data_IF_317722311602
#
_entry.id   IF_317722311602
#
_cell.length_a   1.000
_cell.length_b   1.000
_cell.length_c   1.000
_cell.angle_alpha   90.00
_cell.angle_beta   90.00
_cell.angle_gamma   90.00
#
_symmetry.space_group_name_H-M   'P 1'
#
loop_
_entity.id
_entity.type
_entity.pdbx_description
1 polymer ?
#
# COMPACT_ATOMS: atom_id res chain seq x y z
N UNK A 1 10.91 21.76 20.97
CA UNK A 1 9.79 20.79 20.27
C UNK A 1 10.30 20.26 18.98
N UNK A 2 10.41 18.85 19.01
CA UNK A 2 10.30 17.80 17.97
C UNK A 2 9.29 17.62 17.31
N UNK A 3 9.09 18.28 16.07
CA UNK A 3 7.64 17.48 15.20
C UNK A 3 8.29 16.32 13.88
N UNK A 4 7.95 15.70 14.30
CA UNK A 4 8.05 14.60 13.21
C UNK A 4 6.88 14.18 12.63
N UNK A 5 6.74 14.37 11.23
CA UNK A 5 5.66 14.12 9.95
C UNK A 5 5.94 12.36 9.18
N UNK A 6 4.90 11.99 9.73
CA UNK A 6 4.56 10.61 8.84
C UNK A 6 4.03 10.53 7.64
N UNK A 7 5.32 10.94 6.20
CA UNK A 7 4.66 10.73 5.38
C UNK A 7 4.30 9.77 4.03
N UNK A 8 4.49 8.82 4.65
CA UNK A 8 3.50 7.27 3.90
C UNK A 8 2.54 6.96 5.14
N UNK A 9 2.33 5.96 4.83
CA UNK A 9 0.93 4.79 5.43
C UNK A 9 2.38 3.96 6.67
N UNK A 10 1.46 3.98 7.87
CA UNK A 10 1.82 2.94 8.84
C UNK A 10 2.58 1.58 8.05
N UNK A 11 3.64 0.83 8.06
CA UNK A 11 3.38 -0.40 7.46
C UNK A 11 2.62 -1.41 7.98
N UNK A 12 2.12 -2.68 7.28
CA UNK A 12 1.72 -3.53 7.97
C UNK A 12 1.94 -4.15 9.48
N UNK A 13 3.34 -4.28 9.51
CA UNK A 13 4.13 -4.58 10.81
C UNK A 13 4.81 -2.82 11.46
N UNK A 14 3.75 -2.55 12.42
CA UNK A 14 4.52 -1.30 12.81
C UNK A 14 5.43 -1.08 13.71
N UNK A 15 6.50 -1.72 13.93
CA UNK A 15 7.03 -1.59 15.26
C UNK A 15 8.41 -0.92 15.22
N UNK A 16 8.69 -0.14 14.59
CA UNK A 16 9.50 0.78 14.42
C UNK A 16 8.76 2.09 14.86
N UNK A 17 7.37 2.29 14.91
CA UNK A 17 6.78 3.34 15.72
C UNK A 17 6.22 3.15 16.63
N UNK A 18 6.83 1.96 17.84
CA UNK A 18 6.66 1.66 19.27
C UNK A 18 6.84 3.06 19.72
N UNK A 19 6.52 3.89 20.92
CA UNK A 19 7.07 5.04 21.30
C UNK A 19 8.59 4.50 22.07
N UNK A 20 9.44 5.72 21.96
CA UNK A 20 10.14 5.53 22.83
C UNK A 20 10.76 6.48 23.41
N UNK A 21 12.13 6.69 24.23
CA UNK A 21 13.27 7.91 24.26
C UNK A 21 13.84 8.39 22.74
N UNK A 22 13.87 9.81 22.61
CA UNK A 22 14.62 10.40 21.24
C UNK A 22 13.23 10.27 19.56
N UNK A 23 11.80 9.87 20.42
CA UNK A 23 10.71 10.26 19.46
C UNK A 23 10.47 11.58 19.61
N UNK A 24 9.31 12.13 18.36
CA UNK A 24 9.11 13.11 17.92
C UNK A 24 8.35 13.67 19.49
N UNK A 25 8.60 14.92 19.74
CA UNK A 25 7.54 15.19 20.81
C UNK A 25 5.82 15.19 19.92
N UNK A 26 5.63 15.41 18.74
CA UNK A 26 4.60 15.55 18.37
C UNK A 26 4.67 14.67 16.57
N UNK A 27 3.74 14.02 16.63
CA UNK A 27 3.63 13.32 15.26
C UNK A 27 3.19 13.44 14.48
N UNK A 28 2.78 13.88 13.56
CA UNK A 28 1.87 14.06 12.42
C UNK A 28 1.81 12.99 11.35
N UNK A 29 0.66 12.86 11.43
CA UNK A 29 -0.17 11.27 10.49
C UNK A 29 -1.28 11.53 9.62
N UNK A 30 -1.51 10.99 8.67
CA UNK A 30 -2.45 11.28 7.64
C UNK A 30 -3.80 10.53 7.37
N UNK A 31 -4.18 10.04 8.61
CA UNK A 31 -4.94 9.57 9.01
C UNK A 31 -5.76 8.95 10.33
N UNK A 32 -7.20 8.99 10.85
CA UNK A 32 -7.79 8.70 11.94
C UNK A 32 -7.03 7.38 12.38
N UNK A 33 -7.00 5.95 11.51
CA UNK A 33 -6.59 4.80 11.46
C UNK A 33 -5.00 4.98 11.91
N UNK A 34 -4.50 5.45 11.29
CA UNK A 34 -2.92 5.54 11.82
C UNK A 34 -2.70 6.33 13.62
N UNK A 35 -3.56 7.28 13.53
CA UNK A 35 -3.58 8.14 14.70
C UNK A 35 -3.73 6.71 15.71
N UNK A 36 -4.96 6.12 15.66
CA UNK A 36 -5.50 5.38 16.57
C UNK A 36 -4.95 4.02 16.48
N UNK A 37 -3.64 3.53 15.71
CA UNK A 37 -2.67 2.43 15.89
C UNK A 37 -2.06 3.55 16.97
N UNK A 38 -0.94 3.97 16.38
CA UNK A 38 -0.13 4.89 17.15
C UNK A 38 -0.58 4.61 18.85
N UNK A 39 -1.58 5.47 19.14
CA UNK A 39 -2.29 5.69 20.63
C UNK A 39 -2.52 4.33 21.20
N UNK A 40 -3.08 3.47 20.74
CA UNK A 40 -3.89 2.34 21.40
C UNK A 40 -2.96 1.14 21.44
N UNK A 41 -2.26 0.78 20.14
CA UNK A 41 -1.40 0.13 20.53
C UNK A 41 0.33 0.29 20.25
N UNK A 42 0.79 1.61 20.04
CA UNK A 42 2.00 1.65 20.04
C UNK A 42 2.74 2.57 21.18
N UNK A 43 1.61 2.73 21.81
CA UNK A 43 2.15 3.66 23.47
C UNK A 43 2.01 5.25 23.59
N UNK A 44 1.70 5.22 22.34
CA UNK A 44 1.61 6.99 21.77
C UNK A 44 0.33 7.76 22.74
N UNK A 45 0.82 8.95 23.50
CA UNK A 45 -0.48 9.50 24.12
C UNK A 45 -1.59 10.41 22.92
N UNK A 46 -2.44 11.10 23.30
CA UNK A 46 -3.74 11.42 22.31
C UNK A 46 -3.04 12.80 21.92
N UNK A 47 -2.20 13.14 23.05
CA UNK A 47 -1.70 14.80 22.54
C UNK A 47 -0.45 14.88 22.02
N UNK A 48 0.23 13.63 21.60
CA UNK A 48 1.40 13.63 20.88
C UNK A 48 1.49 13.11 19.43
N UNK A 49 -0.08 12.83 18.77
CA UNK A 49 -0.30 12.74 17.55
C UNK A 49 -1.38 13.42 17.31
N UNK A 50 -1.14 13.94 16.01
CA UNK A 50 -2.33 14.49 15.62
C UNK A 50 -2.62 14.67 13.96
N UNK A 51 -4.00 14.38 13.86
CA UNK A 51 -4.10 14.14 12.30
C UNK A 51 -4.15 15.28 11.18
N UNK A 52 -3.69 15.12 10.13
CA UNK A 52 -3.52 15.86 9.16
C UNK A 52 -3.70 15.79 7.94
N UNK A 53 -4.21 16.37 6.89
CA UNK A 53 -4.25 16.10 5.55
C UNK A 53 -2.91 15.92 4.90
N UNK A 54 -3.20 14.58 4.01
CA UNK A 54 -1.84 14.49 3.84
C UNK A 54 -0.97 14.75 3.00
N UNK A 55 0.30 15.63 2.64
CA UNK A 55 0.76 16.55 2.29
C UNK A 55 1.37 15.59 1.12
N UNK A 56 1.62 14.07 0.83
CA UNK A 56 2.04 13.31 0.05
C UNK A 56 0.95 12.86 -1.10
N UNK A 57 -0.30 12.41 -0.14
CA UNK A 57 -1.35 11.81 -0.70
C UNK A 57 -2.66 12.94 -1.46
N UNK A 58 -2.12 13.47 -2.26
CA UNK A 58 -3.30 14.71 -3.10
C UNK A 58 -4.02 14.06 -4.61
N UNK A 59 -4.97 14.55 -4.82
CA UNK A 59 -5.76 13.90 -5.90
C UNK A 59 -5.36 14.59 -7.16
N UNK A 60 -4.13 15.14 -6.74
CA UNK A 60 -3.51 15.89 -8.62
C UNK A 60 -2.30 14.56 -8.31
N UNK A 61 -1.74 13.94 -7.93
CA UNK A 61 -1.02 13.03 -7.99
C UNK A 61 -1.66 11.81 -9.08
N UNK A 62 -2.02 11.78 -10.16
CA UNK A 62 -3.07 10.75 -10.77
C UNK A 62 -2.45 9.43 -10.98
N UNK A 63 -1.64 8.75 -10.03
CA UNK A 63 -1.15 7.32 -9.81
C UNK A 63 -2.21 6.89 -10.64
N UNK A 64 -2.21 5.76 -11.52
CA UNK A 64 -2.93 5.11 -11.89
C UNK A 64 -2.45 3.46 -11.66
N UNK A 65 -3.36 3.12 -10.75
CA UNK A 65 -3.49 1.97 -10.04
C UNK A 65 -3.90 0.96 -11.05
N UNK A 66 -5.01 0.99 -12.06
CA UNK A 66 -5.59 0.04 -12.75
C UNK A 66 -4.31 -0.85 -13.35
N UNK A 67 -4.99 -1.74 -13.37
CA UNK A 67 -3.43 -2.94 -13.96
C UNK A 67 -2.44 -3.22 -13.76
N UNK A 68 -1.69 -2.35 -12.38
CA UNK A 68 -0.42 -2.26 -12.42
C UNK A 68 0.22 -3.55 -11.54
N UNK A 69 1.15 -4.09 -11.28
CA UNK A 69 2.15 -4.76 -10.52
C UNK A 69 3.08 -3.83 -10.16
N UNK A 70 3.06 -3.84 -8.79
CA UNK A 70 4.18 -3.43 -7.97
C UNK A 70 5.21 -4.25 -7.49
N UNK A 71 6.44 -4.51 -7.78
CA UNK A 71 7.39 -5.39 -7.24
C UNK A 71 7.78 -4.53 -5.75
N UNK A 72 8.22 -5.36 -5.09
CA UNK A 72 8.63 -5.00 -3.94
C UNK A 72 10.00 -4.34 -3.81
N UNK A 73 10.31 -3.31 -2.51
CA UNK A 73 11.83 -2.57 -3.17
C UNK A 73 13.14 -3.77 -2.74
N UNK A 74 12.54 -4.44 -1.79
CA UNK A 74 13.31 -6.00 -1.75
C UNK A 74 13.03 -7.39 -2.13
N UNK A 75 13.73 -7.84 -3.26
CA UNK A 75 13.74 -9.33 -3.87
C UNK A 75 14.32 -9.90 -3.21
N UNK A 76 14.04 -11.25 -2.13
CA UNK A 76 14.79 -12.23 -1.45
C UNK A 76 14.76 -13.03 -2.44
N UNK A 77 14.01 -13.77 -2.66
CA UNK A 77 13.63 -14.74 -3.89
C UNK A 77 12.46 -14.66 -4.89
N UNK A 78 13.52 -14.60 -6.30
CA UNK A 78 12.24 -14.20 -7.14
C UNK A 78 11.71 -15.08 -7.94
N UNK A 79 11.96 -16.35 -7.77
CA UNK A 79 11.17 -17.72 -7.78
C UNK A 79 10.03 -17.85 -6.98
N UNK A 80 10.18 -17.41 -5.78
CA UNK A 80 8.82 -18.15 -4.54
C UNK A 80 7.97 -16.78 -5.31
N UNK A 81 8.46 -15.64 -4.93
CA UNK A 81 7.62 -14.63 -5.56
C UNK A 81 6.75 -14.87 -7.11
N UNK A 82 7.59 -15.15 -8.11
CA UNK A 82 6.98 -15.70 -9.47
C UNK A 82 6.35 -16.95 -9.00
N UNK A 83 6.45 -17.68 -8.43
CA UNK A 83 5.29 -18.94 -8.09
C UNK A 83 4.04 -18.63 -7.43
N UNK A 84 4.04 -17.49 -6.50
CA UNK A 84 2.98 -17.33 -5.99
C UNK A 84 2.16 -16.05 -7.29
N UNK A 85 2.56 -15.59 -7.91
CA UNK A 85 1.92 -14.64 -9.00
C UNK A 85 1.38 -15.83 -9.70
N UNK A 86 2.15 -16.89 -10.18
CA UNK A 86 1.18 -17.68 -10.72
C UNK A 86 0.13 -18.54 -10.42
N UNK A 87 0.11 -18.72 -8.95
CA UNK A 87 -1.00 -19.07 -8.15
C UNK A 87 -2.15 -18.00 -7.93
N UNK A 88 -1.75 -16.87 -8.00
CA UNK A 88 -2.48 -15.64 -8.11
C UNK A 88 -3.47 -15.48 -9.39
N UNK A 89 -2.85 -15.81 -10.36
CA UNK A 89 -3.25 -16.03 -11.78
C UNK A 89 -4.31 -16.86 -11.84
N UNK A 90 -3.75 -18.54 -11.84
CA UNK A 90 -4.38 -19.46 -11.20
C UNK A 90 -6.15 -19.51 -10.58
N UNK A 91 -6.03 -19.00 -9.29
CA UNK A 91 -6.80 -18.75 -8.65
C UNK A 91 -8.04 -18.00 -8.75
N UNK A 92 -7.36 -16.93 -10.06
CA UNK A 92 -7.94 -16.12 -10.15
C UNK A 92 -8.31 -15.64 -11.63
N UNK A 93 -8.40 -17.24 -12.39
CA UNK A 93 -8.63 -17.02 -13.60
C UNK A 93 -9.99 -16.33 -14.49
N UNK A 94 -11.40 -16.47 -13.57
CA UNK A 94 -12.09 -15.84 -14.10
C UNK A 94 -12.69 -14.31 -13.48
N UNK A 95 -11.52 -13.70 -13.47
CA UNK A 95 -11.05 -12.81 -12.82
C UNK A 95 -10.15 -11.94 -13.99
N UNK A 96 -11.03 -11.12 -14.71
CA UNK A 96 -10.73 -10.52 -16.05
C UNK A 96 -9.39 -9.17 -15.09
N UNK A 97 -8.46 -9.64 -15.48
CA UNK A 97 -7.48 -8.53 -14.95
C UNK A 97 -7.61 -7.53 -16.32
N UNK A 98 -7.31 -6.05 -15.93
CA UNK A 98 -7.27 -5.38 -17.41
C UNK A 98 -5.52 -5.55 -17.63
N UNK A 99 -5.10 -4.77 -18.44
CA UNK A 99 -4.02 -4.86 -18.94
C UNK A 99 -2.94 -4.49 -17.91
N UNK A 100 -2.21 -5.72 -17.63
CA UNK A 100 -1.22 -5.47 -16.32
C UNK A 100 0.06 -5.69 -16.36
N UNK A 101 0.85 -4.03 -16.50
CA UNK A 101 1.61 -3.48 -16.12
C UNK A 101 3.21 -3.57 -15.35
N UNK A 102 3.64 -4.22 -15.33
CA UNK A 102 4.84 -4.67 -14.07
C UNK A 102 5.78 -3.44 -14.00
N UNK A 103 5.60 -2.87 -12.73
CA UNK A 103 6.54 -1.70 -12.28
C UNK A 103 7.47 -1.78 -11.20
N UNK A 104 8.58 -1.36 -11.47
CA UNK A 104 10.01 -1.41 -10.12
C UNK A 104 9.29 -0.07 -9.45
N UNK A 105 9.56 -0.91 -7.79
CA UNK A 105 9.97 0.13 -7.25
C UNK A 105 11.47 1.30 -7.54
N UNK A 106 10.75 2.77 -7.69
CA UNK A 106 11.62 3.29 -8.43
C UNK A 106 13.09 3.70 -8.09
N UNK A 107 13.64 3.18 -6.36
CA UNK A 107 14.98 3.39 -6.06
C UNK A 107 15.32 1.78 -6.70
N UNK A 108 15.41 0.89 -7.39
CA UNK A 108 15.36 -0.74 -7.98
C UNK A 108 15.46 -0.24 -9.54
N UNK A 109 15.27 0.60 -10.09
CA UNK A 109 15.41 0.21 -11.78
C UNK A 109 16.81 -0.23 -12.24
N UNK A 110 17.61 -0.22 -11.71
CA UNK A 110 18.73 -0.86 -11.71
C UNK A 110 19.15 -2.41 -11.35
N UNK A 111 18.64 -2.81 -10.69
CA UNK A 111 18.65 -3.66 -10.20
C UNK A 111 18.65 -5.41 -11.17
N UNK A 112 19.18 -5.94 -10.83
CA UNK A 112 19.18 -6.95 -11.79
C UNK A 112 18.32 -8.11 -11.36
N UNK A 113 17.60 -8.40 -10.19
CA UNK A 113 16.71 -9.14 -9.87
C UNK A 113 15.56 -8.56 -10.26
N UNK A 114 15.31 -7.35 -9.85
CA UNK A 114 14.13 -6.79 -10.21
C UNK A 114 14.15 -6.94 -12.13
N UNK A 115 14.26 -6.39 -12.91
CA UNK A 115 14.94 -6.78 -14.14
C UNK A 115 14.39 -8.00 -14.45
N UNK A 116 15.35 -8.93 -13.85
CA UNK A 116 14.64 -10.57 -14.04
C UNK A 116 13.22 -10.65 -13.61
N UNK A 117 12.77 -10.45 -12.51
CA UNK A 117 11.56 -10.81 -12.09
C UNK A 117 9.90 -10.08 -13.11
N UNK A 118 10.79 -9.10 -13.65
CA UNK A 118 9.85 -8.09 -14.50
C UNK A 118 9.83 -8.94 -15.54
N UNK A 119 11.20 -9.70 -16.41
CA UNK A 119 10.68 -9.98 -17.72
C UNK A 119 9.92 -11.57 -17.52
N UNK A 120 10.25 -12.33 -16.57
CA UNK A 120 9.67 -13.95 -15.75
C UNK A 120 8.05 -13.40 -16.15
N UNK A 121 7.58 -12.33 -15.60
CA UNK A 121 5.92 -11.73 -15.31
C UNK A 121 5.85 -11.55 -16.48
N UNK A 122 6.20 -10.49 -17.65
CA UNK A 122 5.73 -10.47 -18.52
C UNK A 122 5.94 -11.19 -19.26
N UNK A 123 6.96 -12.51 -19.75
CA UNK A 123 6.65 -13.41 -20.64
C UNK A 123 5.74 -14.23 -20.18
N UNK A 124 5.54 -14.47 -18.82
CA UNK A 124 4.48 -15.36 -18.71
C UNK A 124 3.17 -15.17 -18.66
N UNK A 125 3.02 -13.36 -18.95
CA UNK A 125 1.35 -12.76 -19.01
C UNK A 125 1.15 -13.10 -20.69
N UNK A 126 2.29 -12.84 -21.40
CA UNK A 126 2.08 -12.95 -23.12
C UNK A 126 1.80 -14.70 -23.33
N UNK A 127 2.92 -15.35 -22.73
CA UNK A 127 2.71 -16.56 -23.05
C UNK A 127 0.82 -17.24 -22.74
N UNK A 128 0.57 -16.77 -21.54
CA UNK A 128 -0.62 -17.04 -21.16
C UNK A 128 -2.59 -16.73 -21.56
N UNK A 129 -1.77 -15.69 -22.54
CA UNK A 129 -2.85 -14.74 -23.35
C UNK A 129 -3.98 -14.00 -22.55
N UNK A 130 -2.72 -13.81 -20.86
CA UNK A 130 -3.73 -12.87 -20.00
C UNK A 130 -4.22 -11.63 -20.45
N UNK A 131 -3.17 -11.12 -21.18
CA UNK A 131 -3.45 -10.00 -22.29
C UNK A 131 -4.54 -9.94 -23.10
N UNK A 132 -5.34 -9.07 -22.07
CA UNK A 132 -6.30 -8.14 -23.31
C UNK A 132 -7.89 -8.56 -23.76
N UNK A 133 -8.32 -9.24 -23.45
CA UNK A 133 -9.71 -8.66 -23.67
C UNK A 133 -10.51 -7.26 -22.66
N UNK A 134 -10.02 -5.96 -23.62
CA UNK A 134 -10.79 -4.95 -23.36
C UNK A 134 -12.25 -5.24 -23.49
N UNK A 135 -12.94 -5.69 -22.69
CA UNK A 135 -14.24 -5.86 -21.76
C UNK A 135 -14.81 -4.97 -20.77
N UNK A 136 -15.25 -3.87 -20.82
CA UNK A 136 -15.90 -2.97 -19.47
C UNK A 136 -15.84 -4.15 -18.44
N UNK A 137 -14.83 -4.34 -17.18
CA UNK A 137 -14.47 -4.15 -16.47
C UNK A 137 -13.92 -3.38 -15.35
N UNK A 138 -15.31 -2.70 -14.77
CA UNK A 138 -15.39 -1.64 -13.76
C UNK A 138 -14.67 -1.52 -12.79
N UNK A 139 -13.67 -2.68 -12.58
CA UNK A 139 -12.99 -3.07 -11.86
C UNK A 139 -11.70 -2.93 -11.57
N UNK A 140 -10.92 -1.42 -10.94
CA UNK A 140 -9.63 -1.31 -10.84
C UNK A 140 -9.22 -2.57 -9.84
N UNK A 141 -7.91 -2.91 -10.04
CA UNK A 141 -7.24 -3.84 -10.11
C UNK A 141 -5.74 -3.98 -10.22
N UNK A 142 -5.06 -4.05 -8.93
CA UNK A 142 -3.88 -3.34 -8.80
C UNK A 142 -3.27 -5.40 -8.02
N UNK A 143 -1.69 -5.36 -8.25
CA UNK A 143 -1.15 -6.44 -7.44
C UNK A 143 -0.12 -5.81 -6.75
N UNK A 144 0.42 -6.02 -5.53
CA UNK A 144 1.33 -6.02 -4.65
C UNK A 144 2.51 -7.20 -4.32
N UNK A 145 3.73 -6.90 -4.11
CA UNK A 145 4.11 -7.66 -3.69
C UNK A 145 5.41 -6.91 -2.59
N UNK A 146 5.37 -8.40 -1.23
CA UNK A 146 5.76 -7.73 0.08
C UNK A 146 5.22 -6.34 0.73
N UNK A 147 5.68 -5.83 2.08
CA UNK A 147 5.80 -5.30 2.46
C UNK A 147 5.77 -3.74 1.60
N UNK A 148 4.38 -3.25 1.63
CA UNK A 148 4.10 -1.92 0.88
C UNK A 148 3.39 -1.03 1.35
N UNK A 149 3.19 0.23 1.43
CA UNK A 149 2.11 1.09 1.86
C UNK A 149 1.27 1.36 0.67
N UNK A 150 1.88 0.96 -0.65
CA UNK A 150 0.83 1.46 -1.89
C UNK A 150 -0.69 0.79 -1.45
N UNK A 151 -0.29 -0.95 -0.98
CA UNK A 151 -1.74 -0.91 -1.02
C UNK A 151 -3.13 -0.25 -0.34
N UNK A 152 -2.79 0.20 0.61
CA UNK A 152 -3.90 1.59 1.11
C UNK A 152 -4.16 2.67 0.24
N UNK A 153 -2.88 3.41 0.00
CA UNK A 153 -2.94 3.87 -1.46
C UNK A 153 -4.16 3.74 -2.35
N UNK A 154 -3.91 2.68 -3.19
CA UNK A 154 -4.72 2.02 -4.21
C UNK A 154 -6.00 2.03 -3.88
N UNK A 155 -6.25 1.17 -2.28
CA UNK A 155 -7.52 1.39 -1.67
C UNK A 155 -8.38 2.24 -1.87
N UNK A 156 -7.93 3.44 -1.49
CA UNK A 156 -8.10 5.05 -1.21
C UNK A 156 -8.46 5.76 -2.55
N UNK A 157 -7.91 5.33 -3.40
CA UNK A 157 -8.39 5.72 -4.53
C UNK A 157 -9.27 4.44 -5.79
N UNK A 158 -10.18 3.85 -4.90
CA UNK A 158 -10.87 3.27 -5.32
C UNK A 158 -11.15 1.59 -6.17
N UNK A 159 -9.51 1.26 -5.92
CA UNK A 159 -8.84 -0.01 -6.71
C UNK A 159 -9.29 -1.36 -5.35
N UNK A 160 -9.29 -2.69 -6.07
CA UNK A 160 -9.02 -3.23 -5.41
C UNK A 160 -7.31 -3.68 -5.47
N UNK A 161 -6.98 -4.32 -3.99
CA UNK A 161 -5.36 -4.69 -3.85
C UNK A 161 -5.41 -5.96 -3.80
N UNK A 162 -4.54 -6.52 -5.09
CA UNK A 162 -4.26 -7.95 -4.37
C UNK A 162 -3.05 -7.97 -4.04
N UNK A 163 -2.67 -8.98 -2.75
CA UNK A 163 -1.44 -8.77 -2.31
C UNK A 163 -0.56 -10.11 -2.11
N UNK A 164 0.43 -10.10 -2.68
CA UNK A 164 1.62 -11.36 -2.51
C UNK A 164 2.74 -11.31 -1.55
N UNK A 165 2.47 -12.31 -0.38
CA UNK A 165 3.32 -11.99 0.59
C UNK A 165 4.48 -13.09 0.68
N UNK A 166 5.88 -12.72 0.86
CA UNK A 166 7.12 -13.82 0.82
C UNK A 166 6.61 -14.09 2.37
N UNK A 167 6.67 -13.40 3.31
CA UNK A 167 6.25 -13.39 4.61
C UNK A 167 4.74 -13.09 4.80
N UNK A 168 3.92 -13.77 5.45
CA UNK A 168 2.47 -12.91 5.47
C UNK A 168 2.62 -12.56 7.12
N UNK A 169 3.29 -12.57 8.27
CA UNK A 169 3.24 -12.13 9.09
C UNK A 169 4.18 -10.91 9.43
N UNK A 170 4.61 -10.71 8.60
CA UNK A 170 5.64 -9.33 8.20
C UNK A 170 4.98 -8.27 7.63
N UNK A 171 4.19 -8.85 6.28
CA UNK A 171 3.74 -8.59 5.31
C UNK A 171 2.49 -7.96 5.19
N UNK A 172 1.82 -8.57 5.72
CA UNK A 172 0.16 -8.91 5.59
C UNK A 172 -0.50 -7.84 6.41
N UNK A 173 -1.58 -7.00 5.67
CA UNK A 173 -1.96 -5.78 6.94
C UNK A 173 -3.11 -6.53 7.52
N UNK A 174 -3.51 -6.52 8.66
CA UNK A 174 -4.07 -7.18 9.77
C UNK A 174 -5.45 -6.27 10.42
N UNK A 175 -6.44 -7.02 10.25
CA UNK A 175 -7.55 -6.21 11.20
C UNK A 175 -7.45 -5.85 12.51
N UNK A 176 -6.44 -6.53 13.39
CA UNK A 176 -5.40 -5.71 14.35
C UNK A 176 -5.37 -4.34 14.61
N UNK A 177 -4.79 -3.88 13.83
CA UNK A 177 -4.46 -3.21 13.22
C UNK A 177 -5.22 -1.74 12.32
N UNK A 178 -5.98 -2.56 11.18
CA UNK A 178 -6.57 -1.61 10.10
C UNK A 178 -7.98 -2.12 9.96
N UNK A 179 -8.94 -1.66 10.75
CA UNK A 179 -10.36 -2.24 11.19
C UNK A 179 -11.18 -1.61 10.36
N UNK A 180 -10.76 -0.82 9.20
CA UNK A 180 -11.65 -0.51 8.17
C UNK A 180 -11.19 -1.34 6.48
N UNK A 181 -9.87 -1.98 6.69
CA UNK A 181 -10.39 -3.29 5.69
C UNK A 181 -10.77 -4.39 6.02
N UNK A 182 -11.72 -4.80 4.62
CA UNK A 182 -12.06 -6.09 4.72
C UNK A 182 -10.73 -7.01 3.87
N UNK A 183 -10.41 -8.31 4.50
CA UNK A 183 -9.10 -9.13 3.68
C UNK A 183 -9.73 -10.17 3.90
N UNK A 184 -9.73 -10.70 2.34
CA UNK A 184 -10.07 -12.21 1.67
C UNK A 184 -8.80 -12.89 1.36
N UNK A 185 -8.58 -13.87 2.69
CA UNK A 185 -7.48 -15.04 2.50
C UNK A 185 -7.63 -16.01 1.33
N UNK A 186 -7.14 -15.56 0.07
CA UNK A 186 -7.31 -16.62 -0.69
C UNK A 186 -6.33 -17.82 -0.86
N UNK A 187 -5.05 -17.93 -0.05
CA UNK A 187 -4.21 -18.66 0.16
C UNK A 187 -3.24 -18.10 1.36
N UNK A 188 -2.54 -19.09 1.66
CA UNK A 188 -1.32 -18.71 2.95
C UNK A 188 -0.48 -17.88 2.65
N UNK A 189 -0.23 -17.08 1.23
CA UNK A 189 0.55 -15.94 1.30
C UNK A 189 -0.27 -15.12 -0.25
N UNK A 190 -1.34 -15.48 -0.13
CA UNK A 190 -1.95 -14.03 -1.32
C UNK A 190 -3.15 -13.68 -0.13
N UNK A 191 -3.21 -12.58 -0.54
CA UNK A 191 -4.84 -11.81 0.32
C UNK A 191 -5.36 -10.55 -0.75
N UNK A 192 -6.79 -10.32 -0.91
CA UNK A 192 -7.21 -9.31 -1.33
C UNK A 192 -7.70 -8.51 -0.65
N UNK A 193 -7.48 -7.10 -0.75
CA UNK A 193 -7.65 -6.31 0.41
C UNK A 193 -8.77 -5.53 -0.19
N UNK A 194 -10.15 -4.92 0.41
CA UNK A 194 -11.17 -3.81 0.15
C UNK A 194 -11.64 -2.82 1.23
N UNK A 195 -11.77 -1.71 1.58
CA UNK A 195 -12.03 -0.63 1.98
C UNK A 195 -13.48 -1.17 2.40
N UNK A 196 -14.02 -1.19 3.45
CA UNK A 196 -15.10 -1.08 4.62
C UNK A 196 -15.73 0.22 4.03
N UNK A 197 -17.11 0.09 3.62
CA UNK A 197 -17.82 1.28 2.95
C UNK A 197 -17.19 2.45 2.56
N UNK A 198 -18.07 3.26 2.72
CA UNK A 198 -17.87 4.79 2.36
C UNK A 198 -16.13 5.86 3.04
N UNK A 199 -15.70 4.97 4.01
CA UNK A 199 -15.03 6.11 4.58
C UNK A 199 -13.14 5.76 4.69
N UNK A 200 -12.82 7.05 4.56
CA UNK A 200 -11.37 6.91 3.86
C UNK A 200 -10.23 6.78 5.25
N UNK A 201 -9.39 6.07 4.73
CA UNK A 201 -8.49 5.36 5.70
C UNK A 201 -7.42 6.61 5.72
N UNK A 202 -6.49 7.36 4.73
CA UNK A 202 -5.71 8.15 4.49
C UNK A 202 -6.87 9.67 4.78
N UNK A 203 -6.73 10.95 5.00
CA UNK A 203 -7.03 12.40 4.66
C UNK A 203 -6.53 13.20 3.55
N UNK A 204 -7.07 13.14 2.51
CA UNK A 204 -6.45 13.44 1.22
C UNK A 204 -7.18 14.96 0.85
N UNK A 205 -6.44 16.14 0.38
CA UNK A 205 -7.30 17.34 0.36
C UNK A 205 -7.50 17.22 -1.02
N UNK A 206 -8.32 18.06 -1.78
CA UNK A 206 -8.86 18.16 -3.13
C UNK A 206 -8.10 19.93 -3.59
N UNK A 207 -7.48 20.39 -2.49
CA UNK A 207 -6.77 21.84 -3.03
C UNK A 207 -5.84 22.14 -1.92
N UNK A 208 -3.95 21.89 -2.02
CA UNK A 208 -3.36 21.84 -1.58
C UNK A 208 -2.74 23.38 -1.32
N UNK A 209 -2.76 24.10 -0.23
CA UNK A 209 -1.84 25.65 -0.17
C UNK A 209 -1.06 24.75 0.75
N UNK A 210 0.00 23.64 0.75
CA UNK A 210 1.31 23.59 1.49
C UNK A 210 1.35 24.32 2.52
N UNK A 211 1.62 25.84 2.41
CA UNK A 211 2.45 26.77 3.40
C UNK A 211 1.51 27.01 4.56
N UNK A 212 0.24 27.06 4.19
CA UNK A 212 -1.04 27.22 4.99
C UNK A 212 -1.16 26.18 6.38
N UNK A 213 -1.11 25.25 6.30
CA UNK A 213 -1.25 23.92 6.97
C UNK A 213 0.25 24.15 7.97
N UNK A 214 1.61 24.18 7.58
CA UNK A 214 2.78 24.24 8.54
C UNK A 214 2.80 25.11 9.44
N UNK A 215 2.08 26.60 8.84
CA UNK A 215 1.96 27.54 9.83
C UNK A 215 1.25 27.40 10.56
N UNK A 216 -0.10 27.17 10.34
CA UNK A 216 -1.25 26.86 11.27
C UNK A 216 -0.95 25.85 12.46
N UNK A 217 0.28 25.17 12.05
CA UNK A 217 0.59 23.68 12.94
C UNK A 217 1.89 24.60 14.29
N UNK A 218 2.67 25.42 13.67
CA UNK A 218 3.69 26.04 14.45
C UNK A 218 3.16 26.90 15.53
N UNK A 219 1.80 27.68 15.05
CA UNK A 219 1.27 28.68 15.91
C UNK A 219 0.60 28.21 17.07
N UNK A 220 0.19 26.85 17.11
CA UNK A 220 -0.70 26.38 17.97
C UNK A 220 -0.14 25.51 18.88
#
# INVERSE_FOLDING_TARGET
KIIGYMHTVIPPLPLDYIKREGHPDLLLVNGIDQKNILCKKLGWKEKEVRNITSLRYNIANKINFNGNIFLPYFIEDENKIFYFFKKLITLKKKLFFPKLKVKNHPSMEGSYKHKNLKNKIEKYLIKNKILFKNRHSNRNISLFFGSTASVIECLERGSRAFHICSDPDLEKFDNYYWKRLNILKLDKNIFEYRLKGKNKIIKINKKINRNFQFKKLLTN
#
